data_IF_020405252338
#
_entry.id   IF_020405252338
#
_cell.length_a   1.000
_cell.length_b   1.000
_cell.length_c   1.000
_cell.angle_alpha   90.00
_cell.angle_beta   90.00
_cell.angle_gamma   90.00
#
_symmetry.space_group_name_H-M   'P 1'
#
loop_
_entity.id
_entity.type
_entity.pdbx_description
1 polymer ?
#
# COMPACT_ATOMS: atom_id res chain seq x y z
N UNK A 1 -83.14 -34.94 -23.85
CA UNK A 1 -82.46 -35.92 -24.23
C UNK A 1 -82.23 -35.35 -26.00
N UNK A 2 -81.09 -34.89 -26.08
CA UNK A 2 -79.49 -35.27 -25.58
C UNK A 2 -78.39 -34.23 -26.29
N UNK A 3 -77.79 -33.84 -24.84
CA UNK A 3 -76.40 -33.00 -25.12
C UNK A 3 -75.65 -33.80 -25.93
N UNK A 4 -74.98 -32.99 -26.95
CA UNK A 4 -74.00 -33.94 -27.78
C UNK A 4 -72.63 -32.73 -26.50
N UNK A 5 -71.61 -34.52 -25.91
CA UNK A 5 -70.70 -34.14 -25.52
C UNK A 5 -69.40 -34.06 -26.49
N UNK A 6 -69.18 -32.41 -26.57
CA UNK A 6 -67.48 -32.58 -27.10
C UNK A 6 -66.15 -32.83 -26.32
N UNK A 7 -65.73 -33.86 -25.96
CA UNK A 7 -64.63 -34.51 -25.66
C UNK A 7 -63.11 -33.44 -25.80
N UNK A 8 -63.26 -33.04 -24.88
CA UNK A 8 -61.40 -32.08 -25.29
C UNK A 8 -60.12 -33.43 -25.58
N UNK A 9 -59.61 -32.77 -26.57
CA UNK A 9 -57.88 -33.60 -27.16
C UNK A 9 -57.13 -34.22 -26.03
N UNK A 10 -56.63 -34.74 -26.20
CA UNK A 10 -55.71 -35.73 -25.06
C UNK A 10 -54.63 -34.80 -24.54
N UNK A 11 -54.24 -34.17 -23.81
CA UNK A 11 -53.22 -33.49 -23.52
C UNK A 11 -51.59 -33.74 -23.74
N UNK A 12 -50.90 -33.49 -24.78
CA UNK A 12 -49.81 -34.25 -25.23
C UNK A 12 -48.70 -33.91 -23.77
N UNK A 13 -47.42 -34.70 -24.38
CA UNK A 13 -46.56 -34.96 -23.00
C UNK A 13 -45.57 -34.07 -23.21
N UNK A 14 -45.73 -33.11 -21.82
CA UNK A 14 -44.57 -32.53 -21.06
C UNK A 14 -43.82 -31.50 -21.89
N UNK A 15 -44.42 -30.11 -22.09
CA UNK A 15 -43.43 -29.12 -22.21
C UNK A 15 -42.78 -28.81 -20.80
N UNK A 16 -41.13 -28.87 -21.62
CA UNK A 16 -40.47 -28.40 -20.50
C UNK A 16 -40.88 -27.50 -19.32
N UNK A 17 -41.46 -27.82 -18.50
CA UNK A 17 -41.88 -26.45 -17.35
C UNK A 17 -40.58 -25.60 -17.38
N UNK A 18 -40.87 -24.40 -17.83
CA UNK A 18 -40.03 -22.96 -17.75
C UNK A 18 -39.04 -23.04 -16.41
N UNK A 19 -37.84 -23.63 -16.14
CA UNK A 19 -37.59 -23.73 -14.60
C UNK A 19 -37.55 -22.75 -14.15
N UNK A 20 -38.46 -22.46 -13.23
CA UNK A 20 -38.63 -20.88 -12.31
C UNK A 20 -37.45 -20.37 -12.22
N UNK A 21 -36.89 -18.99 -12.05
CA UNK A 21 -35.87 -18.57 -11.82
C UNK A 21 -35.35 -19.06 -10.17
N UNK A 22 -34.39 -19.30 -9.82
CA UNK A 22 -34.25 -19.19 -8.16
C UNK A 22 -34.84 -18.56 -7.15
N UNK A 23 -35.39 -18.74 -6.01
CA UNK A 23 -35.97 -17.61 -5.34
C UNK A 23 -34.67 -16.77 -5.33
N UNK A 24 -35.00 -15.38 -5.16
CA UNK A 24 -33.93 -14.25 -4.84
C UNK A 24 -33.87 -14.11 -3.16
N UNK A 25 -32.77 -14.31 -2.87
CA UNK A 25 -31.99 -14.60 -1.28
C UNK A 25 -32.86 -13.75 -0.69
N UNK A 26 -33.35 -13.42 0.73
CA UNK A 26 -34.09 -11.89 1.49
C UNK A 26 -33.14 -11.63 1.80
N UNK A 27 -32.83 -10.54 0.87
CA UNK A 27 -31.94 -8.99 1.71
C UNK A 27 -31.92 -8.83 3.22
N UNK A 28 -30.76 -9.25 3.90
CA UNK A 28 -31.22 -8.57 5.23
C UNK A 28 -31.48 -7.18 5.53
N UNK A 29 -32.21 -7.02 6.60
CA UNK A 29 -31.89 -5.83 7.10
C UNK A 29 -31.39 -4.63 6.91
N UNK A 30 -31.53 -3.68 6.52
CA UNK A 30 -29.89 -2.78 6.12
C UNK A 30 -29.46 -2.05 7.15
N UNK A 31 -29.99 -2.32 8.13
CA UNK A 31 -29.50 -1.57 9.41
C UNK A 31 -28.53 -3.22 10.23
N UNK A 32 -28.97 -4.14 10.10
CA UNK A 32 -28.10 -5.55 10.36
C UNK A 32 -26.75 -5.88 9.26
N UNK A 33 -26.74 -4.76 7.93
CA UNK A 33 -25.47 -5.24 7.43
C UNK A 33 -24.70 -4.14 7.60
N UNK A 34 -25.52 -2.77 7.93
CA UNK A 34 -24.44 -1.47 8.51
C UNK A 34 -23.32 -2.12 10.02
N UNK A 35 -24.36 -2.87 10.88
CA UNK A 35 -23.81 -2.46 12.06
C UNK A 35 -22.97 -4.40 11.99
N UNK A 36 -23.17 -5.39 10.76
CA UNK A 36 -22.26 -5.84 10.39
C UNK A 36 -20.95 -5.97 9.96
N UNK A 37 -21.13 -4.35 8.96
CA UNK A 37 -20.29 -4.12 8.41
C UNK A 37 -18.53 -3.23 9.43
N UNK A 38 -19.59 -2.64 10.10
CA UNK A 38 -19.15 -2.09 11.39
C UNK A 38 -18.69 -2.70 12.09
N UNK A 39 -19.04 -3.67 12.66
CA UNK A 39 -18.59 -4.98 13.45
C UNK A 39 -17.49 -5.09 13.22
N UNK A 40 -17.27 -5.88 11.72
CA UNK A 40 -16.17 -6.55 11.00
C UNK A 40 -15.35 -5.10 10.81
N UNK A 41 -15.43 -4.13 10.36
CA UNK A 41 -14.42 -3.14 10.55
C UNK A 41 -13.39 -2.69 12.23
N UNK A 42 -14.24 -2.88 12.88
CA UNK A 42 -13.74 -2.69 14.52
C UNK A 42 -12.92 -3.96 15.13
N UNK A 43 -13.74 -5.52 14.52
CA UNK A 43 -13.05 -6.55 14.79
C UNK A 43 -11.34 -6.30 14.29
N UNK A 44 -11.33 -6.11 12.90
CA UNK A 44 -10.12 -6.31 11.88
C UNK A 44 -9.13 -5.12 12.85
N UNK A 45 -9.31 -4.00 13.24
CA UNK A 45 -9.15 -3.08 13.85
C UNK A 45 -8.33 -3.55 15.26
N UNK A 46 -9.42 -4.31 16.02
CA UNK A 46 -9.01 -5.05 17.61
C UNK A 46 -8.22 -5.84 17.26
N UNK A 47 -8.21 -6.49 16.24
CA UNK A 47 -7.36 -8.16 16.11
C UNK A 47 -5.77 -7.37 15.48
N UNK A 48 -5.50 -6.24 15.12
CA UNK A 48 -4.47 -5.88 14.22
C UNK A 48 -3.04 -6.80 14.47
N UNK A 49 -3.00 -6.89 15.75
CA UNK A 49 -1.51 -7.43 16.11
C UNK A 49 -1.27 -9.17 15.64
N UNK A 50 -2.50 -9.87 15.19
CA UNK A 50 -2.75 -11.20 14.69
C UNK A 50 -2.87 -11.54 13.11
N UNK A 51 -3.66 -9.83 12.42
CA UNK A 51 -4.20 -9.90 11.12
C UNK A 51 -2.75 -9.31 10.61
N UNK A 52 -2.10 -8.59 10.89
CA UNK A 52 -0.96 -7.88 10.46
C UNK A 52 0.06 -8.35 9.70
N UNK A 53 0.38 -9.54 10.78
CA UNK A 53 1.47 -10.64 10.53
C UNK A 53 1.07 -11.35 9.09
N UNK A 54 -0.39 -11.74 9.48
CA UNK A 54 -0.88 -13.03 8.66
C UNK A 54 -1.06 -12.41 7.01
N UNK A 55 -1.34 -10.59 7.18
CA UNK A 55 -1.58 -10.47 5.46
C UNK A 55 -0.24 -9.30 5.17
N UNK A 56 0.71 -9.66 5.92
CA UNK A 56 1.86 -9.15 5.24
C UNK A 56 2.44 -10.77 4.92
N UNK A 57 2.16 -11.59 5.54
CA UNK A 57 3.13 -13.03 4.95
C UNK A 57 2.24 -13.35 4.18
N UNK A 58 0.97 -13.16 3.83
CA UNK A 58 0.34 -13.59 2.65
C UNK A 58 0.59 -12.89 1.64
N UNK A 59 1.00 -11.35 1.37
CA UNK A 59 0.93 -10.38 0.89
C UNK A 59 3.05 -11.47 0.37
N UNK A 60 4.03 -11.15 0.76
CA UNK A 60 5.28 -11.62 0.70
C UNK A 60 4.87 -13.06 0.10
N UNK A 61 4.47 -13.88 0.44
CA UNK A 61 4.35 -14.69 -0.42
C UNK A 61 3.36 -14.56 -1.44
N UNK A 62 2.84 -13.83 -2.26
CA UNK A 62 2.40 -13.82 -3.43
C UNK A 62 3.00 -12.92 -3.97
N UNK A 63 4.00 -12.02 -3.42
CA UNK A 63 5.66 -11.50 -4.41
C UNK A 63 6.75 -12.51 -4.58
N UNK A 64 6.54 -13.65 -3.63
CA UNK A 64 7.60 -14.89 -3.88
C UNK A 64 7.00 -16.10 -4.25
N UNK A 65 5.70 -16.34 -4.61
CA UNK A 65 5.40 -17.12 -5.59
C UNK A 65 5.82 -17.06 -6.98
N UNK A 66 5.62 -16.24 -7.96
CA UNK A 66 6.14 -16.31 -9.19
C UNK A 66 7.61 -16.89 -9.79
N UNK A 67 7.86 -16.26 -8.09
CA UNK A 67 9.72 -16.39 -8.36
C UNK A 67 9.54 -18.21 -8.29
N UNK A 68 8.95 -17.91 -7.01
CA UNK A 68 8.74 -20.03 -6.67
C UNK A 68 8.64 -20.73 -7.69
N UNK A 69 7.22 -20.43 -8.35
CA UNK A 69 7.34 -20.89 -9.53
C UNK A 69 8.21 -21.30 -10.39
N UNK A 70 8.86 -20.37 -10.85
CA UNK A 70 10.46 -19.84 -11.71
C UNK A 70 11.33 -21.25 -11.23
N UNK A 71 11.66 -21.50 -9.84
CA UNK A 71 12.99 -22.01 -9.25
C UNK A 71 12.05 -23.69 -9.35
N UNK A 72 10.81 -23.60 -9.53
CA UNK A 72 10.33 -25.42 -9.61
C UNK A 72 10.62 -25.56 -11.11
N UNK A 73 10.70 -24.55 -11.79
CA UNK A 73 10.77 -24.85 -13.07
C UNK A 73 12.07 -25.31 -13.44
N UNK A 74 13.33 -25.22 -12.64
CA UNK A 74 14.70 -25.14 -12.44
C UNK A 74 14.63 -26.52 -11.64
N UNK A 75 13.72 -27.20 -10.94
CA UNK A 75 14.14 -28.50 -10.40
C UNK A 75 14.35 -28.24 -9.05
N UNK A 76 14.19 -27.06 -8.16
CA UNK A 76 14.48 -26.70 -6.95
C UNK A 76 13.01 -27.42 -6.32
N UNK A 77 13.36 -28.09 -5.07
CA UNK A 77 12.08 -28.35 -4.18
C UNK A 77 11.12 -27.07 -3.60
N UNK A 78 10.03 -27.33 -3.50
CA UNK A 78 9.30 -26.17 -3.43
C UNK A 78 10.02 -25.51 -1.97
N UNK A 79 10.05 -26.44 -1.18
CA UNK A 79 10.59 -25.78 0.52
C UNK A 79 11.81 -25.28 0.56
N UNK A 80 12.91 -25.59 -0.34
CA UNK A 80 13.84 -25.41 -0.23
C UNK A 80 14.35 -23.75 -1.46
N UNK A 81 13.11 -23.80 -2.24
CA UNK A 81 12.78 -22.94 -3.23
C UNK A 81 12.19 -21.24 -2.09
N UNK A 82 11.42 -21.83 -1.26
CA UNK A 82 10.68 -20.89 -0.04
C UNK A 82 12.04 -20.30 0.79
N UNK A 83 13.01 -21.36 1.10
CA UNK A 83 14.07 -21.01 2.02
C UNK A 83 15.00 -19.92 1.16
N UNK A 84 15.47 -20.25 -0.01
CA UNK A 84 16.37 -19.43 -0.40
C UNK A 84 16.10 -17.75 -0.90
N UNK A 85 14.40 -17.82 -0.94
CA UNK A 85 13.35 -16.64 -1.37
C UNK A 85 13.63 -15.67 -0.19
N UNK A 86 13.22 -16.48 1.08
CA UNK A 86 13.06 -15.75 2.32
C UNK A 86 14.68 -15.03 2.54
N UNK A 87 15.42 -16.36 2.62
CA UNK A 87 16.90 -16.25 3.09
C UNK A 87 17.58 -14.84 2.22
N UNK A 88 17.27 -15.06 1.01
CA UNK A 88 17.68 -13.72 -0.20
C UNK A 88 17.19 -12.72 0.16
N UNK A 89 16.00 -12.34 0.62
CA UNK A 89 15.07 -11.68 1.26
C UNK A 89 15.67 -10.76 2.02
N UNK A 90 15.91 -11.59 3.33
CA UNK A 90 16.44 -11.18 4.91
C UNK A 90 17.48 -11.02 4.76
N UNK A 91 18.33 -11.38 3.79
CA UNK A 91 19.97 -11.35 3.63
C UNK A 91 20.15 -9.80 2.77
N UNK A 92 19.21 -9.45 1.48
CA UNK A 92 19.51 -7.88 1.47
C UNK A 92 18.49 -6.84 2.32
N UNK A 93 17.50 -7.14 2.85
CA UNK A 93 17.05 -6.31 3.68
C UNK A 93 17.34 -5.91 4.95
N UNK A 94 18.52 -7.02 5.53
CA UNK A 94 19.00 -6.93 6.66
C UNK A 94 20.47 -6.29 6.19
N UNK A 95 21.35 -6.30 5.21
CA UNK A 95 22.21 -5.80 4.62
C UNK A 95 21.97 -4.40 4.43
N UNK A 96 20.85 -3.89 3.68
CA UNK A 96 20.28 -2.48 3.73
C UNK A 96 20.06 -2.10 5.44
N UNK A 97 19.22 -2.74 5.99
CA UNK A 97 19.08 -2.19 7.02
C UNK A 97 20.35 -1.81 7.92
N UNK A 98 21.19 -2.45 7.96
CA UNK A 98 22.40 -2.33 8.28
C UNK A 98 23.16 -0.87 8.07
N UNK A 99 22.83 -1.02 6.76
CA UNK A 99 24.05 0.55 5.93
C UNK A 99 23.09 1.40 6.31
N UNK A 100 21.58 1.38 6.79
CA UNK A 100 20.40 2.73 6.46
C UNK A 100 20.27 3.04 7.62
N UNK A 101 20.95 1.71 9.34
CA UNK A 101 20.73 2.66 10.58
C UNK A 101 21.55 4.02 10.70
N UNK A 102 22.93 3.68 10.31
CA UNK A 102 23.78 4.69 10.97
C UNK A 102 23.04 6.14 10.09
N UNK A 103 23.25 6.76 8.64
CA UNK A 103 22.89 7.57 8.03
C UNK A 103 21.08 8.00 8.51
N UNK A 104 19.84 7.03 9.16
CA UNK A 104 19.25 7.72 9.57
C UNK A 104 19.13 7.64 11.25
N UNK A 105 20.19 7.16 11.67
CA UNK A 105 20.27 7.67 12.83
C UNK A 105 20.72 8.91 13.59
N UNK A 106 21.39 9.53 12.85
CA UNK A 106 21.99 10.62 12.15
C UNK A 106 21.26 12.13 11.81
N UNK A 107 20.10 11.77 10.30
CA UNK A 107 19.26 12.46 10.52
C UNK A 107 18.13 12.39 11.43
N UNK A 108 17.71 11.53 11.82
CA UNK A 108 16.69 11.48 13.52
C UNK A 108 17.67 12.23 14.50
N UNK A 109 18.79 12.17 15.19
CA UNK A 109 19.29 13.10 16.12
C UNK A 109 19.29 14.55 15.70
N UNK A 110 19.90 14.80 14.33
CA UNK A 110 19.91 15.87 13.92
C UNK A 110 19.27 17.27 13.53
N UNK A 111 17.62 16.25 13.06
CA UNK A 111 16.82 16.32 12.70
C UNK A 111 15.77 18.51 13.67
N UNK A 112 15.76 18.08 14.73
CA UNK A 112 15.44 19.36 15.26
C UNK A 112 16.05 20.32 14.97
N UNK A 113 17.50 20.11 14.93
CA UNK A 113 18.39 21.46 14.64
C UNK A 113 18.46 21.96 12.92
N UNK A 114 18.73 20.35 11.92
CA UNK A 114 18.04 20.89 11.01
C UNK A 114 16.59 21.69 10.63
N UNK A 115 15.45 21.38 10.79
CA UNK A 115 14.14 21.78 10.97
C UNK A 115 14.31 23.07 11.41
N UNK A 116 15.88 23.92 12.64
CA UNK A 116 15.54 24.95 12.60
C UNK A 116 16.49 25.59 11.39
N UNK A 117 17.46 25.29 11.03
CA UNK A 117 18.45 25.95 10.37
C UNK A 117 17.63 26.43 8.92
N UNK A 118 16.46 25.30 8.26
CA UNK A 118 15.53 25.24 7.21
C UNK A 118 14.61 26.53 7.63
N UNK A 119 14.22 26.61 8.99
CA UNK A 119 13.36 27.78 9.24
C UNK A 119 13.90 29.09 8.96
N UNK A 120 15.32 29.10 9.66
CA UNK A 120 16.32 30.41 8.92
C UNK A 120 16.30 30.42 7.67
N UNK A 121 16.68 29.49 6.72
CA UNK A 121 16.65 29.87 5.19
C UNK A 121 15.73 30.22 4.58
N UNK A 122 14.52 29.79 5.24
CA UNK A 122 13.66 30.38 4.37
C UNK A 122 12.58 31.34 5.17
N UNK A 123 13.25 31.62 6.11
CA UNK A 123 13.10 33.04 6.52
C UNK A 123 13.92 34.56 6.30
N UNK A 124 15.12 33.57 5.82
CA UNK A 124 15.98 34.84 4.80
C UNK A 124 15.60 34.67 3.32
N UNK A 125 15.02 34.15 2.76
CA UNK A 125 14.16 33.79 1.34
C UNK A 125 13.05 34.22 1.52
N UNK A 126 12.34 34.82 2.28
CA UNK A 126 11.23 34.97 2.58
C UNK A 126 11.50 36.63 2.98
N UNK A 127 12.43 36.92 3.80
CA UNK A 127 12.79 38.55 4.34
C UNK A 127 12.56 39.94 2.93
N UNK A 128 13.04 39.39 1.70
CA UNK A 128 12.71 40.37 0.47
C UNK A 128 10.80 40.82 0.29
N UNK A 129 9.99 39.51 0.42
CA UNK A 129 8.60 39.69 0.24
C UNK A 129 8.33 40.23 1.61
N UNK A 130 8.81 39.79 2.88
CA UNK A 130 8.54 40.51 4.05
C UNK A 130 8.84 41.39 4.06
N UNK A 131 10.04 41.99 3.28
CA UNK A 131 10.32 43.63 3.59
C UNK A 131 9.57 44.36 2.95
N UNK A 132 9.22 43.86 1.66
CA UNK A 132 7.86 44.28 0.53
C UNK A 132 6.51 44.69 1.24
N UNK A 133 6.56 43.58 2.38
CA UNK A 133 4.78 43.32 2.36
C UNK A 133 4.71 44.38 3.62
N UNK A 134 6.30 44.24 4.32
CA UNK A 134 6.40 45.41 5.96
C UNK A 134 6.41 46.81 5.46
N UNK A 135 7.20 47.06 4.06
CA UNK A 135 6.85 47.97 3.50
C UNK A 135 5.47 48.66 3.31
N UNK A 136 4.44 47.78 2.62
CA UNK A 136 3.03 48.05 2.49
C UNK A 136 2.31 48.29 3.51
N UNK A 137 2.99 47.41 4.65
CA UNK A 137 1.87 47.07 6.35
C UNK A 137 2.90 48.32 7.00
N UNK A 138 3.43 48.75 6.70
CA UNK A 138 4.16 50.25 7.43
C UNK A 138 3.60 51.51 7.12
N UNK A 139 3.07 51.09 5.50
CA UNK A 139 2.49 52.02 5.02
C UNK A 139 0.98 51.98 5.77
N UNK A 140 0.24 50.76 6.10
CA UNK A 140 -0.91 50.70 6.82
C UNK A 140 -0.56 50.78 8.24
N UNK A 141 0.57 50.46 9.06
CA UNK A 141 0.63 50.30 10.62
C UNK A 141 0.58 52.01 11.28
N UNK A 142 1.02 53.07 10.06
CA UNK A 142 0.62 54.20 10.13
C UNK A 142 -0.80 54.56 10.63
N UNK A 143 -2.00 53.66 10.25
CA UNK A 143 -3.19 53.51 10.67
C UNK A 143 -3.69 52.06 11.52
N UNK A 144 -2.73 51.94 12.26
CA UNK A 144 -2.79 50.66 13.00
C UNK A 144 -1.90 49.90 13.67
N UNK A 145 -1.56 49.71 14.89
CA UNK A 145 -0.80 49.23 15.43
C UNK A 145 -1.04 47.89 16.10
N UNK A 146 0.16 47.24 16.49
CA UNK A 146 0.29 46.03 17.01
C UNK A 146 0.05 44.85 17.38
N UNK A 147 0.42 43.50 16.74
CA UNK A 147 -0.08 42.20 17.47
C UNK A 147 1.55 41.44 17.52
N UNK A 148 1.45 40.58 18.65
CA UNK A 148 3.09 40.42 19.28
C UNK A 148 2.79 38.18 18.97
N UNK A 149 3.67 37.43 18.13
CA UNK A 149 3.46 35.68 18.08
C UNK A 149 4.33 35.64 19.03
N UNK A 150 3.88 34.45 20.25
CA UNK A 150 4.74 33.51 20.85
C UNK A 150 4.79 32.63 19.78
N UNK A 151 6.45 32.03 19.95
CA UNK A 151 6.90 30.68 19.28
C UNK A 151 6.60 30.31 20.55
N UNK A 152 5.73 28.81 20.34
CA UNK A 152 5.54 27.74 21.24
C UNK A 152 6.85 26.57 21.16
N UNK A 153 7.49 26.55 21.89
CA UNK A 153 8.33 25.65 22.54
C UNK A 153 8.26 24.44 22.57
N UNK A 154 7.85 23.47 21.49
CA UNK A 154 7.58 21.98 21.27
C UNK A 154 8.60 21.01 22.59
N UNK A 155 8.49 21.28 23.46
CA UNK A 155 9.19 20.43 24.55
C UNK A 155 9.77 18.98 23.57
N UNK A 156 10.60 18.59 23.08
CA UNK A 156 11.35 17.33 22.75
C UNK A 156 11.77 16.57 24.11
N UNK A 157 10.50 15.79 24.28
CA UNK A 157 10.72 14.58 25.79
C UNK A 157 12.13 13.91 24.75
N UNK A 158 12.93 13.76 25.89
CA UNK A 158 14.22 13.18 25.73
C UNK A 158 13.60 11.65 25.43
N UNK A 159 13.86 11.05 24.54
CA UNK A 159 13.57 9.77 24.20
C UNK A 159 14.87 9.03 25.57
N UNK A 160 14.05 8.43 26.14
CA UNK A 160 14.53 7.43 27.01
C UNK A 160 15.20 6.11 26.81
N UNK A 161 16.50 5.64 26.64
CA UNK A 161 17.21 4.87 26.33
C UNK A 161 16.71 2.99 26.68
N UNK A 162 16.05 3.66 28.03
CA UNK A 162 15.41 2.18 27.80
C UNK A 162 13.95 1.31 27.51
N UNK A 163 13.43 2.34 26.93
CA UNK A 163 12.35 2.02 25.60
C UNK A 163 13.01 1.57 24.36
N UNK A 164 14.01 1.42 24.05
CA UNK A 164 14.92 1.12 22.89
C UNK A 164 15.06 -0.90 23.36
N UNK A 165 15.43 -1.14 24.59
CA UNK A 165 15.40 -2.77 25.16
C UNK A 165 14.15 -3.16 25.26
N UNK A 166 12.94 -2.87 25.66
CA UNK A 166 11.57 -3.48 25.64
C UNK A 166 11.31 -3.47 23.81
N UNK A 167 11.42 -2.48 23.42
CA UNK A 167 10.88 -2.69 21.65
C UNK A 167 11.70 -3.57 20.88
N UNK A 168 13.17 -3.81 20.94
CA UNK A 168 13.89 -4.79 20.23
C UNK A 168 13.53 -6.26 20.19
N UNK A 169 13.24 -6.87 21.46
CA UNK A 169 12.61 -8.38 21.57
C UNK A 169 11.06 -8.57 20.43
N UNK A 170 9.96 -7.70 21.13
CA UNK A 170 8.70 -7.41 20.29
C UNK A 170 8.87 -7.20 18.93
N UNK A 171 9.58 -6.37 18.15
CA UNK A 171 9.94 -6.04 16.73
C UNK A 171 10.48 -7.27 16.10
N UNK A 172 11.78 -7.79 16.66
CA UNK A 172 12.25 -9.03 17.08
C UNK A 172 10.67 -10.50 16.28
N UNK A 173 10.08 -10.77 17.52
CA UNK A 173 9.15 -11.54 17.71
C UNK A 173 8.01 -11.09 16.18
N UNK A 174 7.86 -10.23 15.83
CA UNK A 174 6.71 -9.72 15.03
C UNK A 174 7.74 -10.09 13.40
N UNK A 175 8.75 -9.66 13.29
CA UNK A 175 9.12 -9.80 12.23
C UNK A 175 9.36 -11.83 11.68
N UNK A 176 9.97 -12.42 13.35
CA UNK A 176 9.72 -13.87 12.80
C UNK A 176 8.59 -14.55 12.48
N UNK A 177 8.13 -14.23 13.24
CA UNK A 177 6.38 -14.70 13.09
C UNK A 177 6.03 -14.28 11.18
N UNK A 178 6.17 -13.12 11.14
CA UNK A 178 5.54 -12.62 9.47
C UNK A 178 6.70 -13.12 8.52
N UNK A 179 7.94 -13.89 8.88
CA UNK A 179 8.94 -14.65 8.04
C UNK A 179 8.45 -15.87 8.16
N UNK A 180 8.33 -16.43 9.76
CA UNK A 180 7.84 -17.92 9.41
C UNK A 180 6.44 -18.40 8.80
N UNK A 181 5.56 -17.42 9.33
CA UNK A 181 4.19 -17.64 8.59
C UNK A 181 4.44 -17.09 7.22
N UNK A 182 5.60 -16.51 6.20
CA UNK A 182 5.44 -16.25 5.17
C UNK A 182 6.03 -17.98 4.69
N UNK A 183 6.86 -18.34 5.14
CA UNK A 183 7.58 -19.50 4.74
C UNK A 183 6.81 -20.74 4.66
N UNK A 184 5.34 -21.20 5.61
CA UNK A 184 4.51 -21.53 6.15
C UNK A 184 3.02 -21.36 4.58
N UNK A 185 2.89 -20.16 4.21
CA UNK A 185 2.08 -20.06 3.24
C UNK A 185 2.75 -19.70 2.34
N UNK A 186 4.39 -20.46 1.77
CA UNK A 186 4.59 -20.37 0.66
C UNK A 186 5.02 -21.83 0.52
N UNK A 187 5.16 -22.68 1.29
CA UNK A 187 5.38 -24.27 1.59
C UNK A 187 3.84 -24.79 1.12
N UNK A 188 2.82 -24.35 1.90
CA UNK A 188 1.73 -25.21 2.48
C UNK A 188 0.12 -24.05 2.24
N UNK A 189 0.39 -23.10 1.25
CA UNK A 189 -0.57 -22.64 1.17
C UNK A 189 -1.55 -23.01 -0.04
N UNK A 190 -0.60 -23.65 -0.82
CA UNK A 190 -1.28 -24.73 -1.81
C UNK A 190 -2.39 -25.81 -1.32
N UNK A 191 -1.76 -26.44 -0.89
CA UNK A 191 -2.64 -27.56 0.18
C UNK A 191 -3.38 -27.08 1.12
N UNK A 192 -3.06 -25.96 1.82
CA UNK A 192 -4.65 -25.14 2.70
C UNK A 192 -5.87 -25.22 1.44
N UNK A 193 -5.27 -24.26 0.70
CA UNK A 193 -6.35 -23.66 -0.23
C UNK A 193 -7.01 -25.50 -0.90
N UNK A 194 -6.57 -25.80 -1.26
CA UNK A 194 -6.99 -27.04 -1.93
C UNK A 194 -8.05 -28.12 -0.70
N UNK A 195 -7.52 -27.87 0.58
CA UNK A 195 -8.27 -28.50 1.57
C UNK A 195 -9.52 -27.65 1.98
N UNK A 196 -9.18 -26.41 2.23
CA UNK A 196 -10.75 -25.40 2.17
C UNK A 196 -11.73 -25.31 1.23
N UNK A 197 -11.36 -25.52 -0.47
CA UNK A 197 -11.95 -26.31 -1.25
C UNK A 197 -12.84 -26.79 -1.17
N UNK A 198 -12.39 -28.21 -0.67
CA UNK A 198 -13.01 -29.40 -0.36
C UNK A 198 -13.92 -29.37 0.54
N UNK A 199 -13.90 -28.58 1.20
CA UNK A 199 -14.91 -28.37 2.50
C UNK A 199 -16.22 -27.74 1.57
N UNK A 200 -16.91 -27.39 0.05
CA UNK A 200 -17.15 -27.32 -0.50
C UNK A 200 -18.40 -28.50 -1.01
N UNK A 201 -19.57 -28.44 -0.68
CA UNK A 201 -20.15 -29.72 -0.51
C UNK A 201 -20.65 -29.77 -2.29
N UNK A 202 -20.43 -28.84 -3.25
CA UNK A 202 -21.06 -29.48 -4.76
C UNK A 202 -19.62 -28.93 -5.64
N UNK A 203 -19.26 -29.79 -6.55
CA UNK A 203 -18.19 -29.71 -7.32
C UNK A 203 -18.31 -28.37 -8.54
N UNK A 204 -19.41 -27.81 -8.70
CA UNK A 204 -19.57 -26.70 -9.52
C UNK A 204 -19.42 -25.73 -8.39
N UNK A 205 -19.54 -25.47 -6.96
CA UNK A 205 -18.79 -24.45 -6.36
C UNK A 205 -17.24 -24.91 -5.91
N UNK A 206 -16.87 -25.78 -6.16
CA UNK A 206 -15.44 -26.12 -5.98
C UNK A 206 -14.25 -25.13 -7.22
N UNK A 207 -15.26 -25.73 -8.23
CA UNK A 207 -14.41 -25.46 -9.57
C UNK A 207 -14.38 -23.64 -9.62
N UNK A 208 -16.21 -22.93 -9.27
CA UNK A 208 -15.92 -21.36 -9.56
C UNK A 208 -15.15 -20.70 -8.28
N UNK A 209 -15.36 -21.82 -6.62
CA UNK A 209 -14.39 -20.59 -5.87
C UNK A 209 -12.52 -21.16 -6.45
N UNK A 210 -12.03 -22.17 -7.06
CA UNK A 210 -11.04 -22.35 -7.83
C UNK A 210 -10.27 -21.11 -8.50
N UNK A 211 -11.64 -21.19 -9.53
CA UNK A 211 -10.85 -20.36 -10.65
C UNK A 211 -10.89 -18.78 -9.98
N UNK A 212 -12.00 -18.38 -9.27
CA UNK A 212 -11.83 -17.38 -8.68
C UNK A 212 -10.57 -16.77 -7.92
N UNK A 213 -10.18 -17.83 -6.66
CA UNK A 213 -9.06 -17.65 -6.45
C UNK A 213 -7.53 -17.79 -7.11
N UNK A 214 -7.89 -18.08 -8.40
CA UNK A 214 -6.42 -18.79 -9.06
C UNK A 214 -6.14 -17.53 -10.09
N UNK A 215 -7.72 -16.60 -10.30
CA UNK A 215 -7.34 -15.69 -11.04
C UNK A 215 -7.13 -14.51 -9.95
N UNK A 216 -7.76 -14.06 -8.59
CA UNK A 216 -6.70 -13.18 -7.82
C UNK A 216 -5.58 -13.32 -7.53
N UNK A 217 -5.05 -14.75 -7.25
CA UNK A 217 -3.49 -14.91 -7.04
C UNK A 217 -3.12 -14.73 -7.85
N UNK A 218 -3.30 -14.85 -9.08
CA UNK A 218 -1.96 -14.31 -10.41
C UNK A 218 -2.63 -12.93 -10.55
N UNK A 219 -3.44 -12.34 -10.80
CA UNK A 219 -3.41 -10.70 -11.16
C UNK A 219 -2.77 -9.83 -10.08
N UNK A 220 -3.24 -10.06 -8.69
CA UNK A 220 -2.91 -9.71 -7.03
C UNK A 220 -0.68 -9.83 -7.34
N UNK A 221 -0.93 -11.09 -7.37
CA UNK A 221 0.67 -11.64 -7.58
C UNK A 221 1.74 -10.83 -8.52
N UNK A 222 0.90 -11.05 -9.63
CA UNK A 222 1.21 -10.29 -11.01
C UNK A 222 1.61 -8.24 -10.50
N UNK A 223 0.31 -8.12 -9.89
CA UNK A 223 0.71 -6.24 -9.95
C UNK A 223 1.54 -6.32 -8.54
N UNK A 224 1.13 -6.73 -7.59
CA UNK A 224 2.94 -6.37 -6.22
C UNK A 224 4.07 -6.73 -7.13
N UNK A 225 4.14 -7.99 -7.77
CA UNK A 225 5.33 -7.74 -8.12
C UNK A 225 6.12 -6.92 -9.47
N UNK A 226 4.86 -6.51 -10.08
CA UNK A 226 5.43 -5.21 -10.94
C UNK A 226 6.02 -4.28 -10.17
N UNK A 227 4.82 -4.05 -9.56
CA UNK A 227 4.88 -2.46 -8.87
C UNK A 227 6.02 -2.66 -8.01
N UNK A 228 6.70 -3.84 -7.51
CA UNK A 228 7.93 -3.92 -6.19
C UNK A 228 8.70 -3.75 -7.15
N UNK A 229 8.74 -3.97 -8.49
CA UNK A 229 9.89 -4.02 -9.30
C UNK A 229 10.51 -2.34 -9.69
N UNK A 230 8.95 -2.04 -9.97
CA UNK A 230 9.04 -0.61 -10.49
C UNK A 230 9.46 0.46 -9.05
N UNK A 231 8.44 0.03 -8.01
CA UNK A 231 9.28 0.84 -6.74
C UNK A 231 11.06 1.09 -6.64
N UNK A 232 11.20 -0.85 -6.70
CA UNK A 232 12.71 -0.77 -6.33
C UNK A 232 14.12 -0.28 -7.25
N UNK A 233 13.40 -0.08 -8.45
CA UNK A 233 13.98 0.55 -9.89
C UNK A 233 14.20 2.01 -9.53
N UNK A 234 13.21 2.66 -9.19
CA UNK A 234 12.79 4.31 -9.17
C UNK A 234 13.84 4.34 -7.65
N UNK A 235 13.47 3.65 -6.60
CA UNK A 235 14.41 4.07 -5.60
C UNK A 235 16.01 4.15 -5.78
N UNK A 236 16.51 2.89 -6.70
CA UNK A 236 17.94 3.16 -7.05
C UNK A 236 18.63 3.82 -8.15
N UNK A 237 17.84 4.51 -9.17
CA UNK A 237 17.58 5.47 -10.36
C UNK A 237 17.97 6.41 -9.32
N UNK A 238 16.66 7.23 -8.41
CA UNK A 238 16.96 7.91 -7.56
C UNK A 238 18.50 8.09 -6.90
N UNK A 239 18.87 7.03 -6.19
CA UNK A 239 19.83 7.43 -5.30
C UNK A 239 20.92 7.37 -5.95
N UNK A 240 21.05 6.65 -7.89
CA UNK A 240 21.80 7.40 -8.81
C UNK A 240 22.04 8.62 -9.09
N UNK A 241 20.73 9.57 -9.06
CA UNK A 241 20.45 10.96 -9.56
C UNK A 241 21.09 11.65 -8.28
N UNK A 242 20.93 11.02 -7.09
CA UNK A 242 21.47 11.67 -5.82
C UNK A 242 22.88 11.55 -5.54
N UNK A 243 23.68 10.54 -6.21
CA UNK A 243 24.77 10.34 -6.61
C UNK A 243 25.81 11.42 -6.93
N UNK A 244 24.69 11.23 -8.66
CA UNK A 244 25.77 12.45 -9.76
C UNK A 244 25.25 13.69 -9.17
N UNK A 245 24.73 14.16 -8.20
CA UNK A 245 24.53 15.59 -7.48
C UNK A 245 25.29 15.54 -6.62
N UNK A 246 26.46 15.31 -5.93
CA UNK A 246 27.32 14.71 -5.04
C UNK A 246 27.12 14.31 -3.83
N UNK A 247 25.98 14.18 -3.48
CA UNK A 247 25.67 13.08 -2.23
C UNK A 247 26.38 11.51 -2.06
N UNK A 248 26.84 11.76 -0.64
CA UNK A 248 27.64 10.27 -0.70
C UNK A 248 26.81 8.91 -0.14
N UNK A 249 27.24 7.80 -1.24
CA UNK A 249 26.50 6.60 -1.49
C UNK A 249 25.49 6.12 -0.22
N UNK A 250 25.94 6.08 0.87
CA UNK A 250 25.35 6.00 1.97
C UNK A 250 23.81 6.75 2.29
N UNK A 251 23.93 7.90 2.06
CA UNK A 251 22.74 8.71 2.40
C UNK A 251 21.93 8.49 0.42
N UNK A 252 22.43 8.42 -0.25
CA UNK A 252 22.06 8.58 -1.48
C UNK A 252 20.81 7.48 -1.43
N UNK A 253 21.56 6.07 -1.37
CA UNK A 253 20.84 4.46 -0.48
C UNK A 253 20.21 4.73 0.27
N UNK A 254 19.70 5.86 1.56
CA UNK A 254 18.98 6.02 2.33
C UNK A 254 17.60 6.96 1.43
N UNK A 255 18.01 7.79 0.70
CA UNK A 255 16.67 8.32 0.14
C UNK A 255 16.32 7.85 -0.80
N UNK A 256 17.23 7.09 -1.32
CA UNK A 256 16.58 5.95 -2.54
C UNK A 256 16.00 4.72 -2.17
N UNK A 257 15.87 4.37 -1.05
CA UNK A 257 15.12 3.38 -0.23
C UNK A 257 13.89 3.91 0.26
N UNK A 258 13.86 5.67 1.27
CA UNK A 258 13.13 5.93 1.24
C UNK A 258 11.56 6.25 -0.40
N UNK A 259 12.53 6.52 -1.24
CA UNK A 259 11.65 6.81 -2.35
C UNK A 259 10.61 5.47 -2.74
N UNK A 260 11.68 4.70 -2.55
CA UNK A 260 11.06 3.10 -3.20
C UNK A 260 9.54 2.39 -2.14
N UNK A 261 10.37 2.88 -0.58
CA UNK A 261 9.13 2.46 0.16
C UNK A 261 7.92 3.74 0.16
N UNK A 262 8.01 5.01 -0.27
CA UNK A 262 6.74 5.65 0.18
C UNK A 262 5.93 5.55 -1.50
N UNK A 263 6.58 5.00 -2.45
CA UNK A 263 6.22 4.54 -4.20
C UNK A 263 4.81 3.60 -3.52
N UNK A 264 4.83 2.98 -2.66
CA UNK A 264 3.93 1.95 -2.78
C UNK A 264 2.99 2.82 -2.18
N UNK A 265 2.69 4.13 -1.80
CA UNK A 265 1.63 4.88 -1.17
C UNK A 265 1.12 5.92 -2.27
N UNK A 266 0.13 5.41 -3.34
CA UNK A 266 0.26 6.85 -4.09
C UNK A 266 -0.51 8.02 -3.85
N UNK A 267 0.11 8.93 -4.66
CA UNK A 267 -0.44 10.26 -3.92
C UNK A 267 0.21 10.96 -2.66
N UNK A 268 0.42 10.14 -1.72
CA UNK A 268 0.71 10.25 -0.25
C UNK A 268 2.04 10.22 0.10
N UNK A 269 2.69 9.40 -1.14
CA UNK A 269 3.97 8.73 -0.99
C UNK A 269 4.80 10.23 -1.41
N UNK A 270 4.27 10.53 -2.52
CA UNK A 270 5.03 11.52 -3.49
C UNK A 270 5.05 12.66 -2.66
N UNK A 271 3.89 13.52 -2.05
CA UNK A 271 3.39 14.37 -1.52
C UNK A 271 4.84 13.94 -0.33
N UNK A 272 4.73 12.98 0.72
CA UNK A 272 6.09 13.27 1.83
C UNK A 272 7.11 13.22 1.39
N UNK A 273 7.65 12.34 0.28
CA UNK A 273 8.92 12.34 -0.43
C UNK A 273 8.81 13.77 -0.92
N UNK A 274 8.26 14.46 -1.60
CA UNK A 274 8.61 16.02 -2.32
C UNK A 274 9.08 16.46 -1.22
N UNK A 275 8.57 17.07 0.28
CA UNK A 275 8.36 17.58 1.60
C UNK A 275 10.00 16.83 1.85
N UNK A 276 10.02 15.64 1.56
CA UNK A 276 11.53 15.39 2.80
C UNK A 276 12.79 15.63 1.71
N UNK A 277 12.58 15.53 0.52
CA UNK A 277 13.54 16.03 -0.34
C UNK A 277 14.05 17.21 -0.55
N UNK A 278 12.87 18.29 -0.47
CA UNK A 278 13.37 19.23 -0.08
C UNK A 278 13.68 19.57 1.24
N UNK A 279 13.72 19.51 2.08
CA UNK A 279 14.42 19.29 3.60
C UNK A 279 15.32 18.97 3.43
N UNK A 280 15.58 17.77 2.74
CA UNK A 280 17.27 17.01 2.25
C UNK A 280 17.95 18.19 1.58
N UNK A 281 17.39 18.73 0.56
CA UNK A 281 18.58 19.72 -0.54
C UNK A 281 19.23 21.22 0.71
N UNK A 282 17.58 21.25 1.52
CA UNK A 282 17.96 22.80 2.24
C UNK A 282 19.69 22.22 3.26
N UNK A 283 19.20 21.79 3.58
CA UNK A 283 20.06 20.71 4.79
C UNK A 283 21.33 20.71 4.18
N UNK A 284 21.40 20.16 2.77
CA UNK A 284 23.18 19.90 1.87
C UNK A 284 23.46 21.16 1.53
N UNK A 285 22.49 21.63 0.48
CA UNK A 285 23.11 22.83 -0.20
C UNK A 285 22.87 23.95 0.28
N UNK A 286 24.13 25.13 -0.08
CA UNK A 286 23.78 26.10 0.55
C UNK A 286 23.51 27.38 -0.32
N UNK A 287 23.22 27.15 -2.08
CA UNK A 287 23.33 27.64 -2.74
C UNK A 287 21.41 28.28 -3.09
N UNK A 288 20.91 28.89 -3.24
CA UNK A 288 19.49 29.28 -3.59
C UNK A 288 18.60 28.25 -4.42
N UNK A 289 19.31 27.69 -5.49
CA UNK A 289 18.79 26.82 -6.27
C UNK A 289 18.86 25.27 -6.28
N UNK A 290 20.25 25.32 -5.41
CA UNK A 290 20.59 24.21 -5.53
C UNK A 290 19.55 23.15 -4.74
N UNK A 291 19.23 23.30 -3.40
CA UNK A 291 18.31 22.78 -2.83
C UNK A 291 17.30 21.81 -3.16
N UNK A 292 16.46 22.77 -4.44
CA UNK A 292 15.36 22.46 -5.53
C UNK A 292 15.93 21.42 -6.22
N UNK A 293 16.76 21.23 -6.19
CA UNK A 293 17.50 19.57 -7.36
C UNK A 293 17.09 18.24 -6.63
N UNK A 294 17.27 17.64 -5.95
CA UNK A 294 16.70 16.62 -4.68
C UNK A 294 15.14 16.40 -5.28
N UNK A 295 14.53 17.51 -4.87
CA UNK A 295 12.96 17.60 -4.87
C UNK A 295 12.23 17.44 -6.49
N UNK A 296 12.98 18.03 -7.28
CA UNK A 296 12.57 18.52 -8.71
C UNK A 296 13.69 16.96 -8.93
N UNK A 297 13.90 16.13 -9.08
CA UNK A 297 14.67 14.93 -9.55
C UNK A 297 13.64 14.30 -8.92
N UNK A 298 13.15 14.41 -7.92
CA UNK A 298 12.31 13.02 -7.39
C UNK A 298 11.03 13.36 -8.22
N UNK A 299 10.68 14.35 -8.17
CA UNK A 299 8.99 14.82 -9.02
C UNK A 299 9.06 14.79 -10.76
N UNK A 300 10.39 14.75 -10.94
CA UNK A 300 10.54 14.70 -12.40
C UNK A 300 10.50 12.84 -12.55
N UNK A 301 11.54 12.19 -11.67
CA UNK A 301 11.54 10.55 -11.95
C UNK A 301 9.96 9.91 -11.39
N UNK A 302 9.50 10.32 -10.51
CA UNK A 302 7.69 10.11 -10.16
C UNK A 302 6.97 10.28 -11.01
N UNK A 303 6.64 11.22 -11.73
CA UNK A 303 6.08 11.91 -12.95
C UNK A 303 6.08 11.07 -14.11
N UNK A 304 7.50 10.85 -14.40
CA UNK A 304 7.92 9.86 -15.29
C UNK A 304 7.53 8.77 -15.28
N UNK A 305 7.90 8.10 -13.96
CA UNK A 305 7.37 6.49 -13.62
C UNK A 305 5.37 6.51 -14.04
N UNK A 306 4.90 7.33 -13.09
CA UNK A 306 3.33 7.53 -13.15
C UNK A 306 2.16 7.97 -14.02
N UNK A 307 3.30 8.65 -15.32
CA UNK A 307 2.47 9.25 -16.63
C UNK A 307 2.72 8.06 -17.82
N UNK A 308 4.14 7.78 -17.82
CA UNK A 308 4.80 6.45 -18.64
C UNK A 308 5.17 5.01 -18.19
N UNK A 309 5.75 4.97 -17.45
CA UNK A 309 6.37 3.43 -17.07
C UNK A 309 5.02 2.86 -16.09
N UNK A 310 4.28 2.88 -15.25
CA UNK A 310 3.21 2.69 -14.62
C UNK A 310 2.16 2.16 -16.22
N UNK A 311 1.75 3.15 -16.55
CA UNK A 311 0.47 2.81 -17.50
C UNK A 311 1.17 1.70 -18.87
N UNK A 312 2.66 1.82 -19.07
CA UNK A 312 2.90 1.02 -19.81
C UNK A 312 3.22 -0.29 -19.77
N UNK A 313 3.29 -0.83 -18.50
CA UNK A 313 3.76 -1.75 -18.15
C UNK A 313 2.43 -2.13 -17.15
N UNK A 314 1.74 -1.87 -16.40
CA UNK A 314 0.75 -2.23 -16.36
C UNK A 314 -0.43 -2.41 -16.96
N UNK A 315 -1.14 -1.37 -18.07
CA UNK A 315 -1.94 -1.44 -18.73
C UNK A 315 -2.91 -1.41 -18.56
N UNK A 316 -4.44 -0.75 -19.03
CA UNK A 316 -5.53 -0.23 -18.67
C UNK A 316 -6.17 -1.30 -17.90
N UNK A 317 -5.73 -2.38 -17.40
CA UNK A 317 -7.08 -3.30 -16.53
C UNK A 317 -6.80 -3.03 -15.52
N UNK A 318 -6.15 -2.23 -14.47
CA UNK A 318 -6.46 -1.81 -12.89
C UNK A 318 -6.72 -0.64 -12.89
N UNK A 319 -8.11 -0.36 -13.81
CA UNK A 319 -8.41 1.25 -13.14
C UNK A 319 -9.12 1.32 -11.50
N UNK A 320 -8.40 1.88 -11.08
CA UNK A 320 -9.35 2.32 -9.40
C UNK A 320 -9.36 3.86 -9.67
N UNK A 321 -10.69 4.14 -9.07
CA UNK A 321 -10.67 5.49 -8.95
C UNK A 321 -9.50 6.55 -8.25
N UNK A 322 -9.30 7.47 -8.17
CA UNK A 322 -8.31 8.18 -7.43
C UNK A 322 -8.51 8.41 -5.92
N UNK A 323 -10.15 8.73 -6.10
CA UNK A 323 -10.98 9.02 -4.76
C UNK A 323 -10.98 7.91 -3.65
N UNK A 324 -11.31 6.61 -4.59
CA UNK A 324 -11.47 5.54 -3.84
C UNK A 324 -9.99 5.22 -3.40
N UNK A 325 -9.09 5.28 -3.86
CA UNK A 325 -7.24 5.15 -3.51
C UNK A 325 -7.01 5.77 -2.18
N UNK A 326 -7.38 7.58 -2.07
CA UNK A 326 -7.20 7.96 -1.18
C UNK A 326 -7.75 7.95 -0.29
N UNK A 327 -9.26 7.46 0.09
CA UNK A 327 -9.81 7.14 0.47
C UNK A 327 -9.31 5.74 1.31
N UNK A 328 -9.55 4.72 0.52
CA UNK A 328 -8.69 3.49 1.16
C UNK A 328 -7.09 3.64 1.75
N UNK A 329 -6.69 4.87 1.40
CA UNK A 329 -5.02 5.16 1.94
C UNK A 329 -5.19 5.55 3.61
N UNK A 330 -6.77 6.54 3.24
CA UNK A 330 -6.91 6.95 4.47
C UNK A 330 -7.74 6.17 6.02
N UNK A 331 -8.27 4.89 5.14
CA UNK A 331 -8.76 4.46 5.97
C UNK A 331 -8.07 3.23 7.08
N UNK A 332 -7.02 2.90 5.73
CA UNK A 332 -6.08 1.45 6.47
C UNK A 332 -4.86 1.90 7.05
N UNK A 333 -4.21 3.43 6.89
CA UNK A 333 -3.59 3.71 7.06
C UNK A 333 -3.71 4.56 8.30
N UNK A 334 -5.00 5.15 8.86
CA UNK A 334 -5.37 5.33 9.78
C UNK A 334 -5.61 3.89 11.01
N UNK A 335 -6.11 2.82 10.41
CA UNK A 335 -6.03 1.77 11.13
C UNK A 335 -5.19 0.79 11.55
N UNK A 336 -3.75 0.94 10.77
CA UNK A 336 -2.73 -0.10 10.27
C UNK A 336 -1.30 0.86 10.55
N UNK A 337 -1.71 1.99 10.58
CA UNK A 337 -0.43 2.47 10.16
C UNK A 337 0.42 2.59 8.91
N UNK A 338 2.15 2.42 8.66
CA UNK A 338 2.59 2.36 7.48
C UNK A 338 2.38 1.02 6.91
N UNK A 339 1.93 0.05 7.69
CA UNK A 339 2.22 -1.34 6.98
C UNK A 339 0.49 -1.22 6.18
N UNK A 340 -0.68 0.00 7.07
CA UNK A 340 -2.31 -0.08 6.33
C UNK A 340 -1.52 0.43 5.04
N UNK A 341 -0.79 1.43 4.72
CA UNK A 341 -0.29 2.07 3.68
C UNK A 341 -0.21 1.28 2.40
N UNK A 342 1.01 0.36 2.71
CA UNK A 342 1.85 -0.34 2.05
C UNK A 342 0.36 -1.56 1.30
N UNK A 343 -0.28 -2.12 2.17
CA UNK A 343 -1.52 -3.37 1.76
C UNK A 343 -2.48 -2.50 0.97
N UNK A 344 -2.90 -0.96 1.47
CA UNK A 344 -3.84 -0.53 1.17
C UNK A 344 -4.58 -0.56 -0.54
N UNK A 345 -3.37 -0.78 -1.59
CA UNK A 345 -3.60 -0.88 -2.82
C UNK A 345 -3.97 -2.63 -3.09
N UNK A 346 -3.17 -3.04 -2.91
CA UNK A 346 -3.31 -4.48 -3.06
C UNK A 346 -4.50 -5.14 -2.55
N UNK A 347 -5.30 -4.90 -0.84
CA UNK A 347 -6.16 -5.10 -0.54
C UNK A 347 -7.41 -4.47 -1.54
N UNK A 348 -7.12 -3.01 -1.48
CA UNK A 348 -8.78 -2.62 -2.82
C UNK A 348 -8.65 -3.38 -4.10
N UNK A 349 -7.72 -3.91 -4.33
CA UNK A 349 -7.48 -4.67 -5.72
C UNK A 349 -8.39 -5.44 -5.30
N UNK A 350 -7.96 -6.88 -4.48
CA UNK A 350 -8.37 -8.17 -3.47
C UNK A 350 -10.23 -7.46 -3.96
N UNK A 351 -10.23 -6.78 -3.12
CA UNK A 351 -11.76 -6.07 -2.40
C UNK A 351 -12.69 -6.19 -3.76
N UNK A 352 -11.69 -5.84 -4.71
CA UNK A 352 -12.54 -5.30 -6.14
C UNK A 352 -12.64 -6.48 -6.93
N UNK A 353 -11.80 -6.97 -7.16
CA UNK A 353 -11.81 -8.28 -7.94
C UNK A 353 -13.10 -9.75 -7.22
N UNK A 354 -12.86 -9.59 -5.91
CA UNK A 354 -14.06 -10.36 -5.25
C UNK A 354 -15.62 -9.68 -5.39
N UNK A 355 -15.42 -8.49 -5.60
CA UNK A 355 -16.80 -7.35 -5.72
C UNK A 355 -17.16 -7.69 -7.26
N UNK A 356 -16.20 -8.14 -8.26
CA UNK A 356 -16.51 -7.94 -9.55
C UNK A 356 -17.16 -9.21 -9.89
N UNK A 357 -16.96 -10.64 -8.70
CA UNK A 357 -17.10 -12.00 -9.03
C UNK A 357 -18.36 -12.51 -8.64
N UNK A 358 -18.99 -11.49 -7.82
CA UNK A 358 -20.15 -11.83 -6.78
C UNK A 358 -21.14 -11.23 -7.69
N UNK A 359 -22.17 -11.98 -7.83
CA UNK A 359 -23.77 -11.74 -8.57
C UNK A 359 -24.56 -10.86 -7.51
N UNK A 360 -24.92 -9.32 -8.61
CA UNK A 360 -25.43 -8.66 -7.82
C UNK A 360 -24.34 -7.52 -6.83
N UNK A 361 -22.97 -7.70 -7.02
CA UNK A 361 -21.87 -6.57 -6.45
C UNK A 361 -21.50 -5.85 -7.61
N UNK A 362 -21.94 -6.50 -8.87
CA UNK A 362 -20.86 -5.74 -9.66
C UNK A 362 -20.65 -4.23 -9.93
N UNK A 363 -21.86 -3.77 -9.66
CA UNK A 363 -21.90 -2.00 -9.60
C UNK A 363 -21.57 -1.45 -8.47
N UNK A 364 -20.28 -2.29 -7.33
CA UNK A 364 -19.98 -1.78 -6.09
C UNK A 364 -18.39 -1.91 -7.08
N UNK A 365 -18.55 -3.04 -7.85
CA UNK A 365 -17.02 -3.47 -8.66
C UNK A 365 -16.72 -1.90 -9.54
N UNK A 366 -17.77 -1.13 -10.20
CA UNK A 366 -17.31 -0.11 -11.16
C UNK A 366 -17.42 0.87 -10.16
N UNK A 367 -17.91 1.14 -9.11
CA UNK A 367 -17.71 2.31 -8.38
C UNK A 367 -16.72 1.98 -7.78
N UNK A 368 -15.90 1.30 -7.60
CA UNK A 368 -14.45 1.54 -7.68
C UNK A 368 -12.72 1.69 -8.76
N UNK A 369 -13.90 1.46 -9.58
CA UNK A 369 -12.86 1.92 -11.06
C UNK A 369 -13.04 3.56 -11.42
#
# INVERSE_FOLDING_TARGET
>A
MSESLLSPPPAGPDEPEAALPPPSRPRGPMSLVVLATLAVGYTLWAAQDIILPVLLAMFFALVGNPILRLLQKLWIPRALGALLILGAGLGVTGSLAVQLIGPAMEWAQEAPQQLRKVARQVQDLTKPVQQANQAAENFARVAGGDSNHKVQVIRTQLDDPYRMLTRAPRLAASVLAVVLLTLFFMIYGQSLQRAAIALFPNRQQQRFTTDILRSIEREVSRYVLTISVINTLVGLVFAGVLMLLGIGLQEALLWGTVAALLNFAPYVGPLIGVALMLLMGFVEFRDPLQPLLPAAAYLGLHTLEGQMVTPIVLGRRMKLSPLVLILALMVFGWAWGMIGLLLAVPLLVCIKLVLARLDGMQGWARLLE
#
